data_IF_073266910773
#
_entry.id   IF_073266910773
#
_cell.length_a   1.000
_cell.length_b   1.000
_cell.length_c   1.000
_cell.angle_alpha   90.00
_cell.angle_beta   90.00
_cell.angle_gamma   90.00
#
_symmetry.space_group_name_H-M   'P 1'
#
loop_
_entity.id
_entity.type
_entity.pdbx_description
1 polymer ?
#
# COMPACT_ATOMS: atom_id res chain seq x y z
N UNK A 1 -6.46 -20.73 -19.03
CA UNK A 1 -5.31 -19.76 -18.87
C UNK A 1 -4.23 -20.31 -18.13
N UNK A 2 -3.07 -19.33 -18.35
CA UNK A 2 -1.88 -19.99 -17.56
C UNK A 2 -1.69 -20.30 -16.38
N UNK A 3 -1.19 -20.50 -15.40
CA UNK A 3 -1.29 -21.05 -13.82
C UNK A 3 -0.05 -20.11 -13.31
N UNK A 4 0.49 -19.23 -12.74
CA UNK A 4 1.46 -18.53 -11.81
C UNK A 4 1.52 -18.87 -10.64
N UNK A 5 2.65 -19.55 -9.89
CA UNK A 5 2.91 -19.60 -8.78
C UNK A 5 3.37 -18.44 -7.72
N UNK A 6 2.88 -17.60 -7.31
CA UNK A 6 3.28 -16.71 -5.92
C UNK A 6 4.17 -16.92 -4.96
N UNK A 7 5.15 -17.57 -5.42
CA UNK A 7 5.67 -18.63 -3.82
C UNK A 7 5.87 -17.56 -3.13
N UNK A 8 6.33 -16.44 -3.14
CA UNK A 8 6.50 -15.33 -1.96
C UNK A 8 5.07 -15.01 -1.23
N UNK A 9 4.16 -15.66 -1.76
CA UNK A 9 2.61 -14.92 -1.44
C UNK A 9 2.02 -16.27 -0.69
N UNK A 10 2.28 -16.28 0.25
CA UNK A 10 1.76 -17.58 1.07
C UNK A 10 0.22 -17.11 2.01
N UNK A 11 -0.30 -17.89 2.45
CA UNK A 11 -1.69 -17.57 2.90
C UNK A 11 -1.59 -16.92 4.03
N UNK A 12 -0.47 -17.21 4.68
CA UNK A 12 0.48 -17.12 6.01
C UNK A 12 1.97 -16.11 6.39
N UNK A 13 2.07 -14.99 7.34
CA UNK A 13 1.14 -14.34 8.14
C UNK A 13 0.61 -13.65 7.19
N UNK A 14 -0.62 -12.59 7.59
CA UNK A 14 -1.82 -11.97 7.34
C UNK A 14 -1.08 -10.92 6.12
N UNK A 15 0.05 -10.37 6.31
CA UNK A 15 0.81 -9.63 5.35
C UNK A 15 0.92 -10.40 3.81
N UNK A 16 1.55 -11.43 3.74
CA UNK A 16 1.69 -11.95 2.74
C UNK A 16 0.36 -12.31 2.44
N UNK A 17 -0.53 -13.07 2.77
CA UNK A 17 -2.12 -13.61 2.39
C UNK A 17 -2.74 -12.25 1.86
N UNK A 18 -2.52 -10.71 2.48
CA UNK A 18 -2.88 -9.27 1.93
C UNK A 18 -1.91 -8.48 0.90
N UNK A 19 -0.89 -9.59 0.68
CA UNK A 19 0.24 -9.13 -0.70
C UNK A 19 -0.40 -10.03 -1.80
N UNK A 20 -0.77 -10.97 -1.49
CA UNK A 20 -1.21 -12.09 -2.75
C UNK A 20 -2.97 -11.43 -3.46
N UNK A 21 -3.83 -10.72 -2.22
CA UNK A 21 -4.64 -10.08 -2.59
C UNK A 21 -4.59 -8.58 -3.56
N UNK A 22 -3.76 -8.26 -3.17
CA UNK A 22 -3.42 -6.87 -3.59
C UNK A 22 -2.35 -7.44 -5.49
N UNK A 23 -1.71 -8.34 -5.45
CA UNK A 23 -1.54 -9.15 -6.84
C UNK A 23 -2.44 -9.11 -7.76
N UNK A 24 -3.48 -9.80 -6.97
CA UNK A 24 -4.59 -9.98 -7.90
C UNK A 24 -5.46 -9.26 -8.26
N UNK A 25 -5.75 -8.18 -7.55
CA UNK A 25 -6.60 -7.10 -7.56
C UNK A 25 -6.02 -6.31 -8.58
N UNK A 26 -5.03 -5.97 -8.52
CA UNK A 26 -4.21 -5.27 -9.70
C UNK A 26 -3.94 -5.53 -10.65
N UNK A 27 -3.92 -6.83 -11.06
CA UNK A 27 -3.55 -7.60 -12.04
C UNK A 27 -5.10 -7.38 -12.86
N UNK A 28 -6.28 -7.68 -12.57
CA UNK A 28 -7.64 -8.04 -12.41
C UNK A 28 -7.95 -6.43 -12.58
N UNK A 29 -7.71 -5.00 -11.81
CA UNK A 29 -8.29 -4.33 -12.04
C UNK A 29 -7.54 -3.85 -13.60
N UNK A 30 -6.42 -3.56 -13.83
CA UNK A 30 -5.44 -2.76 -14.42
C UNK A 30 -4.74 -3.71 -15.92
N UNK A 31 -5.44 -4.72 -15.95
CA UNK A 31 -4.96 -5.81 -17.06
C UNK A 31 -5.59 -7.04 -17.61
N UNK A 32 -6.27 -7.58 -16.56
CA UNK A 32 -6.49 -8.73 -17.00
C UNK A 32 -7.99 -9.26 -16.31
N UNK A 33 -9.04 -8.55 -17.03
CA UNK A 33 -10.29 -8.74 -15.83
C UNK A 33 -10.69 -10.03 -15.88
N UNK A 34 -10.12 -11.63 -16.66
CA UNK A 34 -10.58 -12.44 -16.30
C UNK A 34 -9.39 -13.26 -15.50
N UNK A 35 -8.65 -12.46 -15.12
CA UNK A 35 -7.95 -12.89 -13.97
C UNK A 35 -8.62 -13.81 -12.72
N UNK A 36 -8.06 -14.82 -11.87
CA UNK A 36 -8.52 -15.54 -10.69
C UNK A 36 -7.17 -16.20 -9.66
N UNK A 37 -7.99 -16.45 -9.00
CA UNK A 37 -6.74 -16.36 -7.65
C UNK A 37 -7.31 -17.33 -7.11
N UNK A 38 -6.31 -18.48 -6.67
CA UNK A 38 -6.36 -19.71 -5.77
C UNK A 38 -5.05 -20.22 -4.90
N UNK A 39 -5.73 -21.12 -4.36
CA UNK A 39 -4.83 -21.11 -3.18
C UNK A 39 -3.95 -22.69 -3.23
N UNK A 40 -2.79 -22.82 -3.15
CA UNK A 40 -2.33 -24.50 -3.65
C UNK A 40 -0.63 -24.49 -2.81
N UNK A 41 -0.62 -25.59 -2.46
CA UNK A 41 0.55 -26.07 -1.74
C UNK A 41 1.39 -25.05 -1.44
N UNK A 42 0.54 -24.21 -0.02
CA UNK A 42 1.18 -23.00 0.66
C UNK A 42 1.28 -22.00 -0.08
N UNK A 43 1.08 -21.23 -1.20
CA UNK A 43 0.89 -20.42 -2.26
C UNK A 43 -0.31 -20.35 -2.64
N UNK A 44 0.05 -18.59 -3.17
CA UNK A 44 -1.17 -18.06 -4.03
C UNK A 44 -1.26 -18.28 -5.87
N UNK A 45 -1.85 -18.67 -6.32
CA UNK A 45 -2.00 -19.00 -7.68
C UNK A 45 -2.95 -18.12 -8.31
N UNK A 46 -2.01 -17.14 -9.12
CA UNK A 46 -2.92 -16.44 -9.96
C UNK A 46 -2.88 -17.09 -11.46
N UNK A 47 -4.47 -17.05 -11.81
CA UNK A 47 -4.23 -17.41 -13.27
C UNK A 47 -5.00 -16.25 -14.00
N UNK A 48 -4.09 -16.08 -15.08
CA UNK A 48 -4.02 -14.72 -15.87
C UNK A 48 -3.23 -15.15 -17.10
N UNK A 49 -3.48 -14.23 -18.27
CA UNK A 49 -2.81 -13.90 -19.70
C UNK A 49 -1.26 -14.15 -19.69
N UNK A 50 -1.03 -13.31 -18.21
CA UNK A 50 0.25 -13.31 -17.80
C UNK A 50 1.16 -14.39 -17.66
N UNK A 51 2.34 -14.07 -17.57
CA UNK A 51 3.57 -15.16 -17.43
C UNK A 51 4.76 -14.53 -16.46
N UNK A 52 5.57 -14.63 -15.90
CA UNK A 52 6.34 -14.57 -14.54
C UNK A 52 6.74 -13.00 -15.08
N UNK A 53 7.67 -13.01 -16.59
CA UNK A 53 8.10 -11.74 -16.76
C UNK A 53 6.93 -10.41 -17.35
N UNK A 54 6.05 -11.28 -18.03
CA UNK A 54 4.79 -10.08 -18.09
C UNK A 54 4.29 -9.60 -16.88
N UNK A 55 4.69 -9.97 -15.47
CA UNK A 55 3.39 -9.87 -14.26
C UNK A 55 4.82 -8.98 -13.74
N UNK A 56 6.38 -9.13 -13.54
CA UNK A 56 7.24 -8.03 -13.36
C UNK A 56 7.04 -7.18 -13.97
N UNK A 57 7.36 -6.99 -15.26
CA UNK A 57 7.52 -5.73 -16.07
C UNK A 57 5.95 -4.99 -15.61
N UNK A 58 4.27 -5.47 -15.63
CA UNK A 58 3.59 -5.00 -15.15
C UNK A 58 3.59 -4.04 -13.90
N UNK A 59 4.00 -4.70 -12.93
CA UNK A 59 4.80 -4.02 -11.57
C UNK A 59 5.35 -2.75 -11.71
N UNK A 60 6.64 -3.02 -12.49
CA UNK A 60 7.55 -1.86 -12.73
C UNK A 60 6.88 -1.11 -13.47
N UNK A 61 6.69 -1.29 -14.54
CA UNK A 61 6.61 -0.22 -15.82
C UNK A 61 4.99 0.65 -15.75
N UNK A 62 3.90 -0.67 -15.52
CA UNK A 62 2.63 -0.19 -15.98
C UNK A 62 1.74 -0.13 -14.57
N UNK A 63 1.82 -0.52 -13.40
CA UNK A 63 1.39 -0.64 -12.48
C UNK A 63 0.52 0.69 -11.52
N UNK A 64 -0.32 1.01 -11.69
CA UNK A 64 -1.06 2.84 -10.95
C UNK A 64 -1.35 2.30 -9.92
N UNK A 65 -1.06 3.12 -9.04
CA UNK A 65 -0.90 2.91 -7.13
C UNK A 65 -2.54 3.51 -6.99
N UNK A 66 -2.96 3.15 -5.89
CA UNK A 66 -4.39 3.28 -5.48
C UNK A 66 -4.25 5.08 -4.70
N UNK A 67 -4.92 5.84 -4.81
CA UNK A 67 -4.53 7.03 -3.89
C UNK A 67 -5.15 6.43 -2.28
N UNK A 68 -3.86 6.42 -1.77
CA UNK A 68 -3.97 5.67 -0.11
C UNK A 68 -3.77 6.94 0.96
N UNK A 69 -4.71 7.59 1.10
CA UNK A 69 -5.12 9.18 1.66
C UNK A 69 -5.49 9.24 3.16
N UNK A 70 -5.48 9.96 4.08
CA UNK A 70 -6.06 9.21 5.57
C UNK A 70 -5.45 11.07 5.79
N UNK A 71 -6.49 11.87 5.54
CA UNK A 71 -6.50 13.36 5.40
C UNK A 71 -7.03 13.50 7.28
N UNK A 72 -7.54 12.70 7.29
CA UNK A 72 -7.92 12.90 8.82
C UNK A 72 -6.84 12.56 10.02
N UNK A 73 -5.25 11.92 9.96
CA UNK A 73 -4.45 11.45 10.46
C UNK A 73 -3.11 12.85 10.64
N UNK A 74 -2.93 13.03 11.76
CA UNK A 74 -1.55 13.61 12.26
C UNK A 74 -0.27 13.49 10.94
N UNK A 75 -0.03 12.21 11.01
CA UNK A 75 1.45 11.96 10.15
C UNK A 75 0.83 11.45 8.43
N UNK A 76 -0.16 12.22 8.14
CA UNK A 76 -0.93 11.99 6.62
C UNK A 76 0.43 12.58 5.89
N UNK A 77 0.65 13.68 6.13
CA UNK A 77 1.26 14.94 5.11
C UNK A 77 0.07 16.00 5.17
N UNK A 78 -0.68 16.10 5.45
CA UNK A 78 -1.75 17.50 5.76
C UNK A 78 -1.21 18.38 6.87
N UNK A 79 -0.70 17.78 7.84
CA UNK A 79 -0.34 18.58 8.91
C UNK A 79 1.17 18.82 9.76
N UNK A 80 1.78 19.05 8.34
CA UNK A 80 3.27 19.02 8.53
C UNK A 80 4.01 17.46 8.87
N UNK A 81 3.34 16.50 9.62
CA UNK A 81 3.97 15.32 9.75
C UNK A 81 3.76 14.53 8.37
N UNK A 82 4.90 13.89 8.14
CA UNK A 82 4.93 13.08 6.51
C UNK A 82 4.70 14.31 5.31
N UNK A 83 5.12 15.13 5.28
CA UNK A 83 4.67 16.03 4.11
C UNK A 83 5.56 15.60 3.01
N UNK A 84 6.88 15.71 3.39
CA UNK A 84 7.92 14.98 2.33
C UNK A 84 6.82 13.78 0.84
N UNK A 85 6.78 12.94 1.36
CA UNK A 85 6.56 12.18 0.92
C UNK A 85 5.13 12.10 0.19
N UNK A 86 4.31 12.82 0.58
CA UNK A 86 2.84 13.51 -0.02
C UNK A 86 3.15 14.44 -0.85
N UNK A 87 3.92 15.61 -1.09
CA UNK A 87 4.68 16.65 -1.40
C UNK A 87 5.60 15.94 -2.80
N UNK A 88 6.14 14.53 -2.67
CA UNK A 88 6.61 14.00 -4.08
C UNK A 88 5.70 13.99 -4.71
N UNK A 89 4.74 12.94 -3.81
CA UNK A 89 3.94 12.08 -4.93
C UNK A 89 2.85 13.51 -5.65
N UNK A 90 2.53 14.72 -5.25
CA UNK A 90 2.15 15.89 -5.62
C UNK A 90 2.89 16.32 -6.71
N UNK A 91 4.01 16.32 -6.62
CA UNK A 91 4.79 16.96 -7.62
C UNK A 91 5.53 16.11 -8.51
N UNK A 92 5.05 15.00 -8.75
CA UNK A 92 5.41 13.50 -9.61
C UNK A 92 5.09 14.01 -10.80
N UNK A 93 5.39 13.43 -11.89
CA UNK A 93 5.22 14.10 -13.73
C UNK A 93 4.32 12.73 -14.12
N UNK A 94 5.04 11.52 -13.60
CA UNK A 94 4.75 10.00 -14.22
C UNK A 94 3.00 9.70 -14.17
N UNK A 95 2.46 9.27 -15.27
CA UNK A 95 1.22 9.21 -15.66
C UNK A 95 0.45 7.90 -14.75
N UNK A 96 1.72 7.24 -13.89
CA UNK A 96 0.73 6.26 -12.93
C UNK A 96 0.41 7.00 -11.57
N UNK A 97 1.17 7.90 -11.14
CA UNK A 97 0.32 8.50 -10.36
C UNK A 97 -0.57 9.60 -10.62
N UNK A 98 -1.34 10.00 -11.69
CA UNK A 98 -2.43 11.28 -12.00
C UNK A 98 -3.34 11.21 -10.97
N UNK A 99 -3.79 9.73 -11.05
CA UNK A 99 -5.22 10.14 -10.17
C UNK A 99 -4.75 10.30 -8.58
N UNK A 100 -3.51 10.00 -8.12
CA UNK A 100 -3.30 10.55 -6.75
C UNK A 100 -3.16 11.43 -6.95
N UNK A 101 -2.37 12.52 -7.58
CA UNK A 101 -2.24 14.07 -8.06
C UNK A 101 -3.51 14.57 -7.73
N UNK A 102 -4.29 14.20 -8.46
CA UNK A 102 -5.92 14.73 -8.84
C UNK A 102 -6.15 14.54 -7.12
N UNK A 103 -5.97 13.35 -6.25
CA UNK A 103 -6.91 13.03 -5.08
C UNK A 103 -6.38 14.36 -4.19
N UNK A 104 -4.59 14.35 -4.04
CA UNK A 104 -4.08 15.44 -3.09
C UNK A 104 -4.40 16.78 -3.24
N UNK A 105 -4.84 17.12 -5.11
CA UNK A 105 -4.91 18.51 -5.21
C UNK A 105 -6.69 18.78 -4.32
N UNK A 106 -7.56 18.07 -4.85
CA UNK A 106 -8.80 18.25 -4.72
C UNK A 106 -9.20 18.28 -2.74
N UNK A 107 -8.26 17.35 -2.02
CA UNK A 107 -8.44 17.30 -0.74
C UNK A 107 -7.61 18.74 -0.52
N UNK A 108 -6.18 19.16 -0.57
CA UNK A 108 -5.94 20.58 -0.59
C UNK A 108 -6.97 21.55 -0.80
N UNK A 109 -8.20 21.56 -1.02
CA UNK A 109 -9.10 22.82 -1.51
C UNK A 109 -10.01 22.49 -0.23
N UNK A 110 -10.47 21.62 0.67
CA UNK A 110 -11.04 21.48 1.47
C UNK A 110 -10.75 21.04 3.51
N UNK A 111 -9.75 20.56 3.06
CA UNK A 111 -8.51 19.80 4.46
C UNK A 111 -8.32 20.96 5.04
N UNK A 112 -8.97 21.29 6.67
CA UNK A 112 -8.61 22.33 7.25
C UNK A 112 -7.14 22.14 7.68
N UNK A 113 -6.25 23.59 8.11
CA UNK A 113 -4.79 23.97 8.15
C UNK A 113 -4.25 22.77 9.53
N UNK A 114 -5.71 22.62 10.50
CA UNK A 114 -5.28 21.87 11.79
C UNK A 114 -5.90 20.65 11.69
N UNK A 115 -5.19 19.64 12.38
CA UNK A 115 -6.12 18.07 12.53
C UNK A 115 -7.31 18.68 12.95
N UNK A 116 -8.13 18.04 12.17
CA UNK A 116 -9.53 17.76 12.59
C UNK A 116 -10.11 17.31 14.04
N UNK A 117 -10.71 17.35 14.77
CA UNK A 117 -11.30 16.53 16.01
C UNK A 117 -12.52 16.45 15.84
N UNK A 118 -13.04 15.70 16.49
CA UNK A 118 -14.39 15.06 16.88
C UNK A 118 -15.54 15.23 15.82
N UNK A 119 -16.73 16.39 15.70
CA UNK A 119 -17.79 16.52 14.88
C UNK A 119 -17.09 17.18 13.67
N UNK A 120 -15.65 17.57 13.48
CA UNK A 120 -14.85 18.16 12.56
C UNK A 120 -13.77 16.81 11.43
N UNK A 121 -13.90 16.15 12.72
CA UNK A 121 -13.16 15.17 12.00
C UNK A 121 -14.42 13.76 10.93
N UNK A 122 -15.46 13.98 11.43
CA UNK A 122 -16.78 13.19 11.13
C UNK A 122 -17.23 14.19 9.63
N UNK A 123 -17.21 15.03 9.75
CA UNK A 123 -17.69 16.76 8.31
C UNK A 123 -16.51 16.16 7.74
N UNK A 124 -15.31 16.15 8.18
CA UNK A 124 -14.08 15.30 6.68
C UNK A 124 -14.13 14.41 6.54
N UNK A 125 -14.76 12.92 7.13
CA UNK A 125 -14.74 11.66 6.47
C UNK A 125 -16.33 11.43 5.85
N UNK A 126 -16.88 12.09 5.78
CA UNK A 126 -18.49 12.73 4.81
C UNK A 126 -17.84 12.93 3.79
N UNK A 127 -16.93 14.03 3.94
CA UNK A 127 -16.80 15.16 2.67
C UNK A 127 -15.69 14.38 1.86
N UNK A 128 -14.60 13.65 2.04
CA UNK A 128 -13.64 12.75 1.56
C UNK A 128 -14.95 11.77 0.72
N UNK A 129 -15.97 10.92 1.37
CA UNK A 129 -16.66 10.36 0.91
C UNK A 129 -17.56 10.64 -0.87
N UNK A 130 -17.89 11.79 -0.28
CA UNK A 130 -18.77 12.54 -1.37
C UNK A 130 -17.90 13.16 -2.57
N UNK A 131 -16.91 14.06 -2.18
CA UNK A 131 -16.05 14.38 -3.05
C UNK A 131 -14.73 13.98 -3.57
N UNK A 132 -14.43 12.94 -3.02
CA UNK A 132 -13.33 11.94 -3.75
C UNK A 132 -13.86 11.12 -5.14
N UNK A 133 -12.92 10.92 -5.71
CA UNK A 133 -13.46 9.82 -7.05
C UNK A 133 -13.54 8.67 -6.10
N UNK A 134 -14.48 7.84 -7.43
CA UNK A 134 -15.14 6.56 -7.32
C UNK A 134 -14.13 5.70 -6.74
N UNK A 135 -13.00 5.53 -7.98
CA UNK A 135 -11.73 4.69 -7.30
C UNK A 135 -10.93 4.70 -6.11
N UNK A 136 -11.51 5.43 -4.96
CA UNK A 136 -11.05 6.10 -4.11
C UNK A 136 -12.06 5.28 -3.09
N UNK A 137 -13.50 5.28 -3.35
CA UNK A 137 -14.16 4.75 -2.15
C UNK A 137 -13.50 3.46 -1.53
N UNK A 138 -13.44 2.17 -2.51
CA UNK A 138 -12.50 1.25 -1.47
C UNK A 138 -11.68 1.53 -1.02
N UNK A 139 -10.94 2.33 -0.59
CA UNK A 139 -9.51 2.96 0.45
C UNK A 139 -10.52 3.27 1.74
N UNK A 140 -11.60 3.88 1.31
CA UNK A 140 -12.18 4.46 2.38
C UNK A 140 -13.07 3.54 3.26
N UNK A 141 -13.71 3.16 2.66
CA UNK A 141 -14.34 1.69 3.42
C UNK A 141 -13.96 1.04 4.12
N UNK A 142 -12.57 0.45 3.45
CA UNK A 142 -11.85 -0.39 4.34
C UNK A 142 -10.84 0.44 5.95
N UNK A 143 -11.24 1.74 5.73
CA UNK A 143 -10.74 2.68 6.82
C UNK A 143 -12.05 3.10 7.41
N UNK A 144 -13.13 3.13 6.97
CA UNK A 144 -14.18 3.48 7.99
C UNK A 144 -15.27 3.08 7.13
N UNK A 145 -16.34 3.09 8.51
CA UNK A 145 -18.14 3.18 8.01
C UNK A 145 -18.76 4.64 8.66
N UNK A 146 -19.38 5.01 7.88
CA UNK A 146 -20.51 6.37 8.34
C UNK A 146 -21.25 5.66 9.03
N UNK A 147 -21.94 5.58 10.56
CA UNK A 147 -22.77 5.13 10.97
C UNK A 147 -23.75 6.53 11.57
N UNK A 148 -24.89 6.60 12.18
CA UNK A 148 -25.47 7.41 12.88
C UNK A 148 -25.03 7.24 14.39
N UNK A 149 -24.19 6.43 15.31
CA UNK A 149 -23.39 6.95 16.04
C UNK A 149 -21.78 7.25 15.82
N UNK A 150 -21.90 7.95 14.54
CA UNK A 150 -20.36 8.13 14.22
C UNK A 150 -19.52 7.43 13.09
N UNK A 151 -18.44 7.34 13.17
CA UNK A 151 -17.39 6.90 11.98
C UNK A 151 -17.12 5.48 13.52
N UNK A 152 -17.19 4.30 12.23
CA UNK A 152 -16.59 3.20 12.94
C UNK A 152 -15.52 2.78 11.70
N UNK A 153 -14.66 2.10 12.85
CA UNK A 153 -13.07 1.77 11.90
C UNK A 153 -12.99 0.57 11.99
N UNK A 154 -12.29 0.39 10.53
CA UNK A 154 -12.14 -1.49 10.43
C UNK A 154 -10.88 -1.85 11.29
N UNK A 155 -10.68 -2.90 12.17
CA UNK A 155 -9.86 -3.08 12.92
C UNK A 155 -8.33 -3.14 12.15
N UNK A 156 -8.57 -4.26 10.98
CA UNK A 156 -7.71 -3.92 10.17
C UNK A 156 -6.33 -2.63 10.46
N UNK A 157 -7.11 -1.75 10.04
CA UNK A 157 -6.54 -0.21 9.84
C UNK A 157 -6.03 0.46 11.04
N UNK A 158 -6.74 0.06 11.71
CA UNK A 158 -6.80 0.64 13.04
C UNK A 158 -7.80 1.73 13.36
N UNK A 159 -7.52 3.31 13.64
CA UNK A 159 -7.95 4.12 13.65
C UNK A 159 -8.33 5.20 12.43
N UNK A 160 -8.46 4.19 11.18
CA UNK A 160 -8.42 4.64 10.03
C UNK A 160 -7.15 5.11 9.39
N UNK A 161 -6.66 4.13 8.99
CA UNK A 161 -5.62 4.21 8.33
C UNK A 161 -3.79 4.57 8.99
N UNK A 162 -4.13 3.77 10.39
CA UNK A 162 -2.77 3.85 11.41
C UNK A 162 -2.71 2.83 12.78
N UNK A 163 -1.72 2.49 12.78
CA UNK A 163 -1.48 1.53 14.11
C UNK A 163 -0.19 2.16 15.30
N UNK A 164 -1.28 3.00 16.01
CA UNK A 164 -0.69 3.47 16.70
C UNK A 164 0.17 4.82 16.26
N UNK A 165 1.52 5.18 16.54
CA UNK A 165 2.21 6.50 15.70
C UNK A 165 2.41 6.17 14.50
N UNK A 166 2.02 4.82 13.52
CA UNK A 166 2.72 4.07 12.13
C UNK A 166 1.15 4.92 11.61
N UNK A 167 1.47 5.80 10.21
CA UNK A 167 0.59 6.45 9.62
C UNK A 167 0.49 4.99 8.56
N UNK A 168 -0.27 4.29 7.75
CA UNK A 168 -0.09 3.51 6.67
C UNK A 168 -0.23 4.36 5.32
N UNK A 169 -0.84 5.57 5.68
CA UNK A 169 -0.63 6.17 4.66
C UNK A 169 0.31 6.79 3.93
N UNK A 170 1.28 7.64 4.76
CA UNK A 170 2.34 7.89 4.80
C UNK A 170 3.57 6.79 4.74
N UNK A 171 3.81 5.84 5.23
CA UNK A 171 4.51 4.82 4.87
C UNK A 171 4.23 4.16 3.47
N UNK A 172 2.91 4.33 3.00
CA UNK A 172 2.80 3.55 1.54
C UNK A 172 3.44 4.68 0.50
N UNK A 173 3.21 5.95 0.59
CA UNK A 173 4.01 7.20 0.06
C UNK A 173 5.02 6.71 -0.07
N UNK A 174 6.04 6.58 1.53
CA UNK A 174 7.50 6.41 1.38
C UNK A 174 7.69 5.35 0.37
N UNK A 175 6.99 4.22 0.75
CA UNK A 175 7.29 2.70 0.01
C UNK A 175 7.20 2.93 -1.64
N UNK A 176 5.73 3.64 -2.28
CA UNK A 176 5.58 3.65 -2.77
C UNK A 176 7.06 4.68 -4.30
N UNK A 177 7.54 5.40 -3.24
CA UNK A 177 8.72 6.42 -3.63
C UNK A 177 10.28 5.42 -3.89
N UNK A 178 10.16 4.36 -3.16
CA UNK A 178 11.49 3.40 -2.89
C UNK A 178 11.39 2.57 -4.28
N UNK A 179 10.22 2.05 -4.95
CA UNK A 179 10.07 1.28 -5.76
C UNK A 179 9.63 1.69 -7.00
N UNK A 180 9.10 3.10 -7.40
CA UNK A 180 8.71 3.39 -8.44
C UNK A 180 9.13 4.58 -8.67
N UNK A 181 9.56 5.28 -10.25
CA UNK A 181 9.71 6.47 -10.64
C UNK A 181 8.99 7.15 -10.92
N UNK A 182 9.15 8.34 -9.78
CA UNK A 182 8.33 9.48 -10.23
C UNK A 182 8.04 10.35 -10.83
N UNK A 183 9.24 10.33 -11.67
CA UNK A 183 9.44 11.47 -13.12
C UNK A 183 9.21 10.71 -14.40
N UNK A 184 8.68 10.86 -15.80
CA UNK A 184 8.99 10.33 -16.47
C UNK A 184 10.20 9.98 -17.02
N UNK A 185 10.59 8.84 -17.99
CA UNK A 185 11.79 8.32 -17.85
C UNK A 185 12.99 8.28 -17.66
N UNK A 186 12.69 8.48 -15.99
CA UNK A 186 13.61 7.96 -14.86
C UNK A 186 12.97 6.35 -15.00
N UNK A 187 13.99 5.46 -14.26
CA UNK A 187 13.66 4.04 -14.26
C UNK A 187 14.01 3.94 -12.97
N UNK A 188 13.19 3.13 -12.58
CA UNK A 188 13.05 2.60 -11.27
C UNK A 188 14.06 2.06 -10.33
N UNK A 189 14.48 2.65 -8.69
CA UNK A 189 15.44 1.93 -8.62
C UNK A 189 15.91 0.54 -8.86
N UNK A 190 17.47 0.32 -8.77
CA UNK A 190 18.17 -0.82 -9.46
C UNK A 190 17.58 -2.15 -8.62
N UNK A 191 17.28 -1.77 -7.16
CA UNK A 191 16.74 -2.76 -6.27
C UNK A 191 15.48 -3.11 -6.16
N UNK A 192 14.51 -1.86 -6.86
CA UNK A 192 13.09 -2.66 -6.99
C UNK A 192 12.92 -3.96 -7.54
N UNK A 193 13.50 -4.22 -8.76
CA UNK A 193 13.66 -5.43 -9.56
C UNK A 193 13.52 -6.40 -8.75
N UNK A 194 14.51 -6.24 -7.73
CA UNK A 194 15.31 -7.73 -6.70
C UNK A 194 13.79 -7.99 -5.34
N UNK A 195 13.68 -6.27 -4.89
CA UNK A 195 12.56 -6.28 -4.31
C UNK A 195 11.00 -7.07 -4.58
N UNK A 196 10.51 -6.80 -5.70
CA UNK A 196 9.44 -6.95 -5.97
C UNK A 196 9.79 -9.14 -6.69
N UNK A 197 10.85 -9.25 -7.20
CA UNK A 197 11.22 -10.75 -7.23
C UNK A 197 10.63 -11.55 -5.93
N UNK A 198 11.48 -11.17 -4.82
CA UNK A 198 11.54 -11.38 -3.57
C UNK A 198 10.04 -11.41 -2.91
N UNK A 199 8.86 -10.91 -3.39
CA UNK A 199 7.75 -10.26 -2.93
C UNK A 199 7.09 -11.40 -3.68
N UNK A 200 7.14 -11.48 -4.68
CA UNK A 200 6.05 -12.29 -6.05
C UNK A 200 7.01 -13.97 -6.13
N UNK A 201 8.19 -13.87 -5.82
CA UNK A 201 9.24 -15.20 -6.03
C UNK A 201 9.36 -15.98 -5.01
N UNK A 202 9.96 -15.46 -3.88
CA UNK A 202 10.69 -15.77 -2.87
C UNK A 202 12.09 -16.43 -2.96
N UNK A 203 12.67 -16.34 -4.26
CA UNK A 203 13.69 -17.25 -5.21
C UNK A 203 15.09 -15.90 -4.62
N UNK A 204 14.59 -14.95 -4.56
CA UNK A 204 15.80 -14.09 -4.22
C UNK A 204 15.93 -13.34 -2.79
N UNK A 205 17.31 -13.15 -2.19
CA UNK A 205 17.77 -12.61 -0.99
C UNK A 205 17.96 -11.34 -1.43
N UNK A 206 17.03 -10.37 -0.80
CA UNK A 206 17.43 -9.05 -0.87
C UNK A 206 17.63 -8.45 0.51
N UNK A 207 18.28 -7.34 0.49
CA UNK A 207 18.37 -6.47 1.76
C UNK A 207 17.42 -5.73 2.01
N UNK A 208 16.78 -5.63 2.98
CA UNK A 208 15.30 -5.09 3.41
C UNK A 208 15.98 -3.40 3.40
N UNK A 209 14.81 -2.43 3.64
CA UNK A 209 14.76 -1.32 4.04
C UNK A 209 14.41 -1.10 5.62
N UNK A 210 14.98 -0.47 6.47
CA UNK A 210 14.67 -0.35 8.07
C UNK A 210 13.59 0.37 7.40
N UNK A 211 12.53 0.24 8.38
CA UNK A 211 10.77 0.69 8.51
C UNK A 211 10.27 -0.51 9.50
N UNK A 212 9.17 0.73 9.94
CA UNK A 212 8.14 -0.02 10.79
C UNK A 212 7.21 -0.67 9.86
N UNK A 213 7.16 -1.93 9.82
CA UNK A 213 6.02 -3.23 9.81
C UNK A 213 4.56 -2.72 10.30
N UNK A 214 4.72 -2.82 11.00
CA UNK A 214 2.92 -2.80 12.35
C UNK A 214 2.68 -4.05 12.25
N UNK A 215 1.61 -4.49 12.68
CA UNK A 215 0.80 -5.50 13.21
C UNK A 215 0.83 -6.40 12.28
N UNK A 216 1.62 -6.09 11.08
CA UNK A 216 1.11 -7.39 10.08
C UNK A 216 2.19 -8.37 9.40
N UNK A 217 3.33 -8.50 9.61
CA UNK A 217 4.17 -9.44 10.20
C UNK A 217 5.17 -9.19 11.51
N UNK A 218 4.60 -10.32 11.89
CA UNK A 218 5.53 -10.30 13.22
C UNK A 218 7.26 -10.79 13.37
N UNK A 219 7.44 -11.40 11.88
CA UNK A 219 8.61 -11.83 11.78
C UNK A 219 10.05 -10.72 11.78
N UNK A 220 9.37 -9.57 11.19
CA UNK A 220 9.70 -8.24 10.39
C UNK A 220 10.01 -6.86 11.32
N UNK A 221 8.69 -7.34 12.41
CA UNK A 221 9.14 -6.27 13.57
C UNK A 221 10.94 -6.07 14.66
N UNK A 222 11.63 -6.71 13.92
CA UNK A 222 13.03 -6.96 14.66
C UNK A 222 12.89 -7.30 16.15
N UNK A 223 13.90 -6.70 16.97
CA UNK A 223 14.06 -6.94 18.28
C UNK A 223 15.26 -7.58 18.99
N UNK A 224 15.14 -7.83 20.12
CA UNK A 224 16.42 -9.00 20.63
C UNK A 224 16.92 -10.12 19.67
N UNK A 225 18.19 -10.49 19.64
CA UNK A 225 18.72 -11.34 18.83
C UNK A 225 18.58 -11.28 17.39
N UNK A 226 17.65 -9.99 16.92
CA UNK A 226 17.67 -10.43 15.61
C UNK A 226 18.82 -10.37 14.24
N UNK A 227 20.07 -10.45 14.50
CA UNK A 227 21.13 -9.84 14.20
C UNK A 227 22.23 -10.47 15.14
N UNK A 228 23.67 -11.07 14.10
CA UNK A 228 24.79 -11.53 14.86
C UNK A 228 25.67 -10.55 15.34
N UNK A 229 25.73 -10.54 16.38
CA UNK A 229 26.97 -9.48 17.31
C UNK A 229 26.33 -8.24 17.61
N UNK A 230 25.51 -7.68 16.99
CA UNK A 230 24.64 -6.83 18.21
C UNK A 230 23.59 -7.33 18.55
N UNK A 231 23.18 -8.52 18.31
CA UNK A 231 22.16 -8.89 19.62
C UNK A 231 20.54 -7.96 19.37
N UNK A 232 20.37 -7.44 18.43
CA UNK A 232 19.47 -6.51 18.22
C UNK A 232 19.19 -6.45 16.67
N UNK A 233 18.01 -6.59 16.23
CA UNK A 233 17.65 -5.71 15.11
C UNK A 233 16.74 -4.74 15.11
N UNK A 234 16.56 -4.20 13.91
CA UNK A 234 15.49 -2.75 13.51
C UNK A 234 14.77 -3.56 12.81
N UNK A 235 13.19 -3.08 13.12
CA UNK A 235 12.41 -3.70 12.01
C UNK A 235 12.31 -3.29 10.64
N UNK A 236 11.93 -4.23 9.42
CA UNK A 236 12.51 -3.99 8.07
C UNK A 236 11.77 -4.75 7.54
N UNK A 237 11.49 -3.97 6.12
CA UNK A 237 10.27 -4.35 5.60
C UNK A 237 10.95 -4.22 3.73
N UNK A 238 9.82 -5.21 3.39
CA UNK A 238 10.20 -5.04 1.68
C UNK A 238 9.33 -4.31 1.06
N UNK A 239 10.00 -2.88 0.79
CA UNK A 239 9.04 -1.84 0.11
C UNK A 239 7.40 -2.43 -0.67
N UNK A 240 7.65 -3.53 -1.59
CA UNK A 240 6.95 -4.04 -2.37
C UNK A 240 6.05 -5.05 -1.56
N UNK A 241 6.56 -5.55 -0.59
CA UNK A 241 5.58 -6.55 0.18
C UNK A 241 4.64 -5.54 0.58
N UNK A 242 5.05 -4.36 1.36
CA UNK A 242 4.01 -3.55 1.98
C UNK A 242 3.26 -2.83 1.00
N UNK A 243 3.78 -2.26 -0.09
CA UNK A 243 2.67 -1.63 -1.06
C UNK A 243 1.71 -2.51 -1.59
N UNK A 244 2.06 -4.29 -1.69
CA UNK A 244 0.94 -4.52 -2.31
C UNK A 244 0.19 -5.36 -1.26
N UNK A 245 0.57 -5.10 0.26
CA UNK A 245 -0.45 -5.71 1.11
C UNK A 245 -1.01 -4.66 1.66
N UNK A 246 -1.10 -2.91 1.26
CA UNK A 246 -2.05 -2.17 1.55
C UNK A 246 -2.95 -2.33 0.38
N UNK A 247 -2.73 -2.39 -0.96
CA UNK A 247 -3.05 -2.17 -1.94
C UNK A 247 -4.41 -3.71 -1.92
N UNK A 248 -4.04 -4.82 -1.24
CA UNK A 248 -4.44 -5.67 -1.24
C UNK A 248 -5.71 -5.96 0.16
N UNK A 249 -5.72 -4.90 0.82
CA UNK A 249 -6.40 -4.44 1.70
C UNK A 249 -7.87 -4.02 1.53
N UNK A 250 -7.77 -3.17 0.61
CA UNK A 250 -8.76 -3.06 -0.33
C UNK A 250 -10.43 -3.98 -0.75
N UNK A 251 -9.70 -5.10 -0.86
CA UNK A 251 -10.67 -6.22 -0.98
C UNK A 251 -11.08 -6.78 -0.16
N UNK A 252 -10.89 -5.81 1.24
CA UNK A 252 -11.57 -6.56 2.06
C UNK A 252 -12.78 -4.78 2.74
N UNK A 253 -12.75 -4.02 2.08
CA UNK A 253 -14.03 -2.82 2.06
C UNK A 253 -15.00 -3.19 1.84
#
# INVERSE_FOLDING_TARGET
MPEIVLSGCAPEPLMSYLKALGVFRLVAEQADPDAHLSWGGGAARLHSLFDRERLTEFFLERYRPTPIVAPWNGASGFYGGGAESLNRIAASTTDRLALYRETIAVLRTFVPENKPKDEQKELLLARCRSELADAIVPWLDTCFALTEEGPSYFPLLGTGGNDGRLDFTNNFMQRLADVLAFTDGERPPVQSKHWLAAALWADTLVSLSESAIGQFDPGGIGGANGIQGKFEASSRVNPWDFVLMIEGSLLLA
#
